data_IF_402886981860
#
_entry.id   IF_402886981860
#
_cell.length_a   1.000
_cell.length_b   1.000
_cell.length_c   1.000
_cell.angle_alpha   90.00
_cell.angle_beta   90.00
_cell.angle_gamma   90.00
#
_symmetry.space_group_name_H-M   'P 1'
#
loop_
_entity.id
_entity.type
_entity.pdbx_description
1 polymer ?
#
# COMPACT_ATOMS: atom_id res chain seq x y z
N UNK A 1 10.29 22.65 18.59
CA UNK A 1 9.44 21.33 17.20
C UNK A 1 9.93 22.65 15.98
N UNK A 2 9.68 23.76 15.61
CA UNK A 2 10.07 24.58 14.77
C UNK A 2 11.77 24.72 14.79
N UNK A 3 12.55 25.16 15.59
CA UNK A 3 13.98 24.86 15.24
C UNK A 3 14.44 23.33 14.23
N UNK A 4 13.80 22.02 14.59
CA UNK A 4 13.87 21.08 14.46
C UNK A 4 13.98 20.64 12.84
N UNK A 5 12.45 21.88 12.35
CA UNK A 5 11.64 21.85 11.03
C UNK A 5 12.52 22.45 10.26
N UNK A 6 13.17 23.88 10.88
CA UNK A 6 13.51 24.74 10.08
C UNK A 6 15.19 23.82 9.70
N UNK A 7 15.91 23.53 10.40
CA UNK A 7 16.97 22.65 10.40
C UNK A 7 17.34 21.75 9.55
N UNK A 8 15.61 20.40 9.71
CA UNK A 8 15.56 19.40 8.18
C UNK A 8 15.53 20.09 6.81
N UNK A 9 14.29 20.65 7.04
CA UNK A 9 14.18 21.53 5.69
C UNK A 9 15.10 22.41 4.76
N UNK A 10 15.72 23.32 5.48
CA UNK A 10 16.86 23.86 5.32
C UNK A 10 17.74 22.76 4.76
N UNK A 11 18.55 21.93 5.45
CA UNK A 11 19.23 20.82 4.22
C UNK A 11 18.75 19.54 3.34
N UNK A 12 17.51 19.37 3.06
CA UNK A 12 16.72 18.53 2.23
C UNK A 12 16.77 19.65 1.06
N UNK A 13 16.35 21.05 1.84
CA UNK A 13 15.97 22.26 0.56
C UNK A 13 17.42 22.25 -0.05
N UNK A 14 18.29 22.40 -0.03
CA UNK A 14 20.52 22.13 -0.66
C UNK A 14 20.02 21.03 -1.58
N UNK A 15 19.57 19.99 -0.93
CA UNK A 15 19.76 18.75 -1.77
C UNK A 15 18.64 18.72 -2.93
N UNK A 16 17.03 19.04 -2.84
CA UNK A 16 16.53 19.19 -4.09
C UNK A 16 17.14 20.16 -4.86
N UNK A 17 17.07 21.40 -4.32
CA UNK A 17 18.10 22.25 -5.72
C UNK A 17 19.15 21.82 -6.48
N UNK A 18 19.80 20.94 -5.69
CA UNK A 18 20.99 20.23 -6.17
C UNK A 18 20.50 19.21 -7.60
N UNK A 19 19.51 18.36 -7.13
CA UNK A 19 19.59 17.18 -7.29
C UNK A 19 18.22 16.50 -7.55
N UNK A 20 17.11 17.06 -7.39
CA UNK A 20 15.58 17.11 -7.57
C UNK A 20 14.93 18.26 -8.12
N UNK A 21 13.91 18.90 -7.89
CA UNK A 21 12.93 19.47 -7.99
C UNK A 21 12.57 20.40 -7.17
N UNK A 22 11.25 21.20 -7.64
CA UNK A 22 10.41 21.88 -6.31
C UNK A 22 9.35 20.99 -5.57
N UNK A 23 8.68 20.18 -6.25
CA UNK A 23 7.85 19.42 -6.07
C UNK A 23 8.03 18.63 -4.98
N UNK A 24 9.58 17.74 -5.06
CA UNK A 24 10.09 16.89 -4.41
C UNK A 24 10.40 17.90 -3.24
N UNK A 25 10.69 18.85 -2.93
CA UNK A 25 10.96 19.92 -2.18
C UNK A 25 10.12 20.27 -1.48
N UNK A 26 9.22 20.33 -2.25
CA UNK A 26 7.67 20.63 -1.49
C UNK A 26 7.07 19.50 -0.54
N UNK A 27 6.87 18.20 -1.02
CA UNK A 27 6.96 17.08 -0.67
C UNK A 27 7.24 16.98 0.55
N UNK A 28 8.75 16.96 0.67
CA UNK A 28 9.86 17.04 1.88
C UNK A 28 9.67 17.79 2.87
N UNK A 29 9.42 19.07 2.35
CA UNK A 29 8.49 19.91 3.27
C UNK A 29 7.56 19.51 4.14
N UNK A 30 6.30 18.60 3.51
CA UNK A 30 4.98 18.35 3.85
C UNK A 30 5.28 17.78 5.11
N UNK A 31 5.99 16.06 4.76
CA UNK A 31 6.53 15.08 5.57
C UNK A 31 7.18 15.71 6.44
N UNK A 32 7.90 16.61 6.64
CA UNK A 32 8.74 16.92 7.96
C UNK A 32 8.00 17.75 8.61
N UNK A 33 6.84 18.74 7.84
CA UNK A 33 5.42 19.12 8.97
C UNK A 33 4.64 18.10 9.35
N UNK A 34 4.35 16.96 8.98
CA UNK A 34 3.53 16.03 9.45
C UNK A 34 4.46 14.89 10.09
N UNK A 35 5.89 14.45 10.18
CA UNK A 35 6.34 14.28 11.81
C UNK A 35 6.54 15.17 12.47
N UNK A 36 6.37 16.57 12.26
CA UNK A 36 6.32 17.39 13.42
C UNK A 36 4.93 17.71 14.32
N UNK A 37 4.03 17.11 13.38
CA UNK A 37 2.83 17.14 13.97
C UNK A 37 2.63 16.27 15.19
N UNK A 38 3.16 14.60 15.04
CA UNK A 38 2.77 13.92 15.94
C UNK A 38 3.19 13.96 16.93
N UNK A 39 2.30 13.03 18.19
CA UNK A 39 2.69 13.38 19.60
C UNK A 39 2.81 11.99 20.09
N UNK A 40 4.59 12.31 21.24
CA UNK A 40 5.25 13.04 20.76
C UNK A 40 6.11 12.74 19.17
N UNK A 41 6.38 13.87 18.91
CA UNK A 41 6.83 14.28 17.73
C UNK A 41 8.24 12.81 17.52
N UNK A 42 8.49 12.65 17.22
CA UNK A 42 9.51 11.10 16.66
C UNK A 42 10.92 12.55 16.16
N UNK A 43 11.10 13.24 15.85
CA UNK A 43 11.49 14.54 15.27
C UNK A 43 12.39 15.11 16.57
N UNK A 44 11.99 14.52 18.05
CA UNK A 44 12.61 15.06 18.96
C UNK A 44 13.96 14.34 19.17
N UNK A 45 14.22 13.31 18.91
CA UNK A 45 15.44 12.63 19.16
C UNK A 45 15.96 11.87 17.59
N UNK A 46 17.32 12.05 17.69
CA UNK A 46 18.02 11.90 16.56
C UNK A 46 18.49 12.92 16.09
N UNK A 47 19.43 12.41 15.13
CA UNK A 47 20.27 13.62 14.58
C UNK A 47 19.55 14.31 12.94
N UNK A 48 19.31 15.89 12.73
CA UNK A 48 18.46 16.43 11.54
C UNK A 48 19.23 15.42 10.29
N UNK A 49 20.17 15.39 10.25
CA UNK A 49 20.79 14.89 8.88
C UNK A 49 20.46 13.31 8.49
N UNK A 50 20.10 12.48 9.74
CA UNK A 50 19.42 11.30 9.79
C UNK A 50 17.76 11.39 9.26
N UNK A 51 17.13 11.84 10.23
CA UNK A 51 15.61 12.64 9.32
C UNK A 51 15.87 12.68 8.52
N UNK A 52 16.32 13.86 7.97
CA UNK A 52 16.69 14.70 6.35
C UNK A 52 16.89 13.81 5.46
N UNK A 53 17.54 12.65 5.56
CA UNK A 53 17.83 11.17 4.67
C UNK A 53 16.84 10.45 4.90
N UNK A 54 16.64 9.87 5.89
CA UNK A 54 15.11 9.21 5.79
C UNK A 54 14.14 9.72 4.96
N UNK A 55 13.48 11.14 5.15
CA UNK A 55 12.87 12.04 5.05
C UNK A 55 12.73 11.89 3.40
N UNK A 56 13.81 12.32 2.57
CA UNK A 56 14.11 12.36 0.92
C UNK A 56 13.90 10.95 0.48
N UNK A 57 14.51 10.03 1.20
CA UNK A 57 14.36 8.34 1.08
C UNK A 57 12.98 8.25 0.61
N UNK A 58 12.25 8.55 1.68
CA UNK A 58 10.86 7.93 1.71
C UNK A 58 10.10 8.77 0.67
N UNK A 59 10.29 9.55 0.28
CA UNK A 59 9.37 10.73 -0.83
C UNK A 59 10.16 9.96 -2.04
N UNK A 60 11.21 9.97 -2.17
CA UNK A 60 12.44 9.26 -3.60
C UNK A 60 11.63 7.81 -3.77
N UNK A 61 11.23 7.10 -2.60
CA UNK A 61 10.78 5.29 -2.79
C UNK A 61 9.43 5.52 -2.71
N UNK A 62 8.22 6.48 -2.79
CA UNK A 62 7.01 6.88 -2.99
C UNK A 62 7.00 6.99 -4.69
N UNK A 63 7.82 8.01 -5.09
CA UNK A 63 7.60 8.21 -6.18
C UNK A 63 8.64 7.97 -7.77
N UNK A 64 9.47 6.31 -7.13
CA UNK A 64 10.36 6.14 -7.80
C UNK A 64 11.66 6.47 -8.38
N UNK A 65 11.82 7.55 -7.54
CA UNK A 65 13.35 8.27 -7.53
C UNK A 65 14.54 7.56 -7.74
N UNK A 66 14.59 6.48 -7.50
CA UNK A 66 15.43 5.23 -7.85
C UNK A 66 15.75 4.75 -8.61
N UNK A 67 14.52 4.78 -9.50
CA UNK A 67 14.73 4.17 -11.60
C UNK A 67 15.32 5.19 -12.08
N UNK A 68 16.10 4.52 -12.90
CA UNK A 68 16.80 5.49 -14.12
C UNK A 68 16.30 5.76 -15.00
N UNK A 69 15.26 5.01 -15.09
CA UNK A 69 14.27 5.82 -16.50
C UNK A 69 13.48 6.95 -15.93
N UNK A 70 13.74 7.52 -14.14
CA UNK A 70 12.44 8.57 -14.34
C UNK A 70 13.50 9.58 -14.12
N UNK A 71 12.68 10.99 -14.61
CA UNK A 71 13.48 12.38 -14.45
C UNK A 71 12.67 12.91 -13.32
N UNK A 72 13.59 13.14 -11.72
CA UNK A 72 15.42 13.41 -11.86
C UNK A 72 15.21 12.07 -11.38
N UNK A 73 16.20 11.40 -11.48
CA UNK A 73 16.77 10.41 -11.15
C UNK A 73 18.01 10.79 -10.26
N UNK A 74 17.58 9.88 -9.02
CA UNK A 74 19.27 9.70 -7.74
C UNK A 74 18.73 8.63 -7.15
N UNK A 75 20.45 7.84 -7.22
CA UNK A 75 20.36 6.24 -6.65
C UNK A 75 20.18 6.43 -4.86
N UNK A 76 19.86 5.68 -4.45
CA UNK A 76 19.38 5.86 -2.98
C UNK A 76 21.14 5.82 -2.16
N UNK A 77 22.33 5.58 -2.54
CA UNK A 77 23.38 5.47 -2.41
C UNK A 77 23.61 7.27 -2.62
N UNK A 78 23.50 8.00 -3.63
CA UNK A 78 23.59 9.27 -3.40
C UNK A 78 23.03 9.85 -3.12
N UNK A 79 21.73 9.38 -2.44
CA UNK A 79 21.13 10.13 -1.20
C UNK A 79 21.96 10.00 0.34
N UNK A 80 22.13 8.66 0.74
CA UNK A 80 23.09 8.35 1.80
C UNK A 80 24.35 9.51 1.87
N UNK A 81 25.34 9.46 0.99
CA UNK A 81 26.69 10.16 0.69
C UNK A 81 26.30 11.26 1.02
N UNK A 82 25.42 12.47 0.50
CA UNK A 82 25.25 13.65 0.33
C UNK A 82 24.57 13.59 1.76
N UNK A 83 23.85 13.31 2.31
CA UNK A 83 23.55 13.44 3.98
C UNK A 83 24.32 12.87 5.39
N UNK A 84 25.65 11.96 4.69
CA UNK A 84 27.17 11.74 5.15
C UNK A 84 26.46 10.78 6.36
N UNK A 85 25.01 9.51 6.12
CA UNK A 85 24.40 8.37 6.73
C UNK A 85 24.84 7.45 6.02
N UNK A 86 25.39 6.33 7.34
CA UNK A 86 25.04 5.09 6.71
C UNK A 86 23.99 4.29 5.56
N UNK A 87 23.57 3.24 5.11
CA UNK A 87 23.18 2.91 4.15
C UNK A 87 21.60 2.35 5.00
N UNK A 88 22.00 0.90 6.00
CA UNK A 88 21.49 0.60 7.23
C UNK A 88 21.06 1.79 8.30
N UNK A 89 21.49 2.90 8.27
CA UNK A 89 21.25 4.05 8.82
C UNK A 89 19.97 4.44 8.13
N UNK A 90 20.25 4.62 7.00
CA UNK A 90 18.96 5.52 6.05
C UNK A 90 17.88 4.86 5.80
N UNK A 91 18.10 3.62 5.03
CA UNK A 91 17.01 2.86 5.17
C UNK A 91 16.12 2.51 6.26
N UNK A 92 16.42 1.92 7.63
CA UNK A 92 15.96 2.12 8.81
C UNK A 92 15.36 3.25 8.55
N UNK A 93 15.51 4.67 9.04
CA UNK A 93 14.95 5.92 9.16
C UNK A 93 14.06 5.72 7.71
N UNK A 94 14.19 5.86 6.81
CA UNK A 94 13.07 5.81 5.24
C UNK A 94 11.66 5.27 6.28
N UNK A 95 12.21 3.77 6.28
CA UNK A 95 11.22 2.92 6.82
C UNK A 95 10.29 3.17 8.00
N UNK A 96 10.97 3.73 8.93
CA UNK A 96 10.49 4.76 9.88
C UNK A 96 9.34 5.78 9.54
N UNK A 97 9.73 6.82 8.54
CA UNK A 97 9.04 7.69 8.35
C UNK A 97 7.64 7.34 7.51
N UNK A 98 8.22 6.35 6.52
CA UNK A 98 7.23 5.45 5.85
C UNK A 98 6.02 4.88 7.05
N UNK A 99 6.26 4.33 8.21
CA UNK A 99 5.31 4.15 8.96
C UNK A 99 4.58 4.65 9.50
N UNK A 100 5.54 5.77 10.05
CA UNK A 100 4.56 7.09 10.56
C UNK A 100 3.87 7.83 10.28
N UNK A 101 4.30 8.03 8.51
CA UNK A 101 3.32 8.85 7.35
C UNK A 101 2.15 7.91 6.85
N UNK A 102 2.34 6.29 6.77
CA UNK A 102 1.05 5.51 5.58
C UNK A 102 1.73 5.98 5.06
N UNK A 103 3.08 6.03 4.13
CA UNK A 103 3.41 5.94 3.06
C UNK A 103 3.73 4.27 2.57
N UNK A 104 2.89 4.25 1.13
CA UNK A 104 3.46 3.34 0.62
C UNK A 104 3.54 3.75 -1.26
N UNK A 105 4.62 2.51 -2.09
CA UNK A 105 4.60 3.29 -3.39
C UNK A 105 3.51 3.61 -3.89
N UNK A 106 3.77 4.73 -4.70
CA UNK A 106 3.06 5.42 -5.42
C UNK A 106 1.46 5.86 -4.84
N UNK A 107 1.62 6.38 -3.13
CA UNK A 107 1.37 6.51 -2.36
C UNK A 107 0.07 7.91 -2.93
N UNK A 108 -1.21 8.21 -2.52
CA UNK A 108 -1.93 9.57 -3.85
C UNK A 108 -1.69 10.64 -2.90
N UNK A 109 -1.39 10.55 -1.82
CA UNK A 109 -1.13 11.71 -0.69
C UNK A 109 0.12 11.94 -0.61
N UNK A 110 1.21 11.13 -1.01
CA UNK A 110 3.06 11.43 -1.00
C UNK A 110 3.16 11.42 -2.31
N UNK A 111 2.35 11.60 -3.35
CA UNK A 111 2.28 11.63 -5.00
C UNK A 111 3.28 13.17 -5.60
N UNK A 112 4.01 12.89 -6.36
CA UNK A 112 4.05 14.25 -6.97
C UNK A 112 2.99 14.51 -7.95
N UNK A 113 2.90 15.73 -7.66
CA UNK A 113 1.79 16.44 -8.79
C UNK A 113 1.81 16.23 -10.45
N UNK A 114 3.02 16.41 -10.42
CA UNK A 114 3.61 15.66 -11.52
C UNK A 114 3.20 14.44 -12.55
N UNK A 115 3.23 13.30 -11.18
CA UNK A 115 2.67 12.08 -11.40
C UNK A 115 1.72 11.30 -11.04
N UNK A 116 0.85 12.47 -10.99
CA UNK A 116 -0.40 12.88 -10.50
C UNK A 116 -1.54 11.66 -11.13
N UNK A 117 -1.23 12.01 -12.32
CA UNK A 117 -2.00 11.56 -13.65
C UNK A 117 -1.78 9.79 -13.98
N UNK A 118 -0.76 9.67 -14.04
CA UNK A 118 -0.12 8.15 -13.67
C UNK A 118 -0.18 7.29 -12.92
N UNK A 119 -1.03 7.79 -12.13
CA UNK A 119 -1.13 7.39 -10.31
C UNK A 119 -2.33 6.43 -10.57
N UNK A 120 -2.36 5.37 -10.51
CA UNK A 120 -3.51 4.53 -10.93
C UNK A 120 -4.79 4.77 -9.52
N UNK A 121 -3.85 4.56 -8.52
CA UNK A 121 -4.41 4.62 -7.12
C UNK A 121 -5.18 5.83 -6.57
N UNK A 122 -4.24 7.14 -6.96
CA UNK A 122 -5.47 8.80 -6.50
C UNK A 122 -6.32 8.67 -7.79
N UNK A 123 -6.70 7.68 -8.78
CA UNK A 123 -7.91 7.60 -9.62
C UNK A 123 -8.98 6.76 -9.27
N UNK A 124 -8.47 5.64 -8.30
CA UNK A 124 -9.98 4.59 -7.97
C UNK A 124 -10.67 4.94 -7.27
N UNK A 125 -11.87 4.82 -7.83
CA UNK A 125 -13.27 5.43 -6.78
C UNK A 125 -14.06 3.94 -6.62
N UNK A 126 -14.93 4.00 -5.71
CA UNK A 126 -16.09 2.99 -5.44
C UNK A 126 -17.52 3.32 -6.13
N UNK A 127 -18.32 2.91 -6.89
CA UNK A 127 -19.41 3.54 -7.38
C UNK A 127 -20.32 2.09 -7.44
N UNK A 128 -21.08 2.29 -6.43
CA UNK A 128 -22.55 0.98 -6.80
C UNK A 128 -21.81 -0.44 -5.94
N UNK A 129 -20.26 -0.36 -5.16
CA UNK A 129 -19.69 -1.64 -4.96
C UNK A 129 -18.64 -2.07 -6.11
N UNK A 130 -18.36 -1.10 -7.78
CA UNK A 130 -17.29 -1.27 -8.03
C UNK A 130 -16.21 0.02 -8.32
N UNK A 131 -15.31 -0.86 -7.77
CA UNK A 131 -13.75 -0.14 -8.20
C UNK A 131 -13.67 0.40 -9.21
N UNK A 132 -14.11 1.53 -9.63
CA UNK A 132 -13.85 2.41 -11.41
C UNK A 132 -12.15 3.18 -11.02
N UNK A 133 -12.15 2.78 -12.50
CA UNK A 133 -11.16 4.52 -12.99
C UNK A 133 -12.08 6.20 -13.01
N UNK A 134 -12.18 6.74 -11.97
CA UNK A 134 -13.12 8.08 -11.91
C UNK A 134 -12.61 8.35 -13.64
N UNK A 135 -11.29 8.77 -14.16
CA UNK A 135 -11.26 9.13 -15.72
C UNK A 135 -11.88 8.88 -16.74
N UNK A 136 -12.25 7.21 -16.53
CA UNK A 136 -13.47 6.68 -17.04
C UNK A 136 -14.97 6.73 -16.92
N UNK A 137 -15.37 7.23 -15.80
CA UNK A 137 -16.68 7.18 -15.35
C UNK A 137 -16.93 8.17 -15.93
N UNK A 138 -18.68 8.28 -16.15
CA UNK A 138 -19.54 9.56 -16.40
C UNK A 138 -19.14 11.10 -15.67
N UNK A 139 -19.49 12.17 -16.37
CA UNK A 139 -18.89 13.36 -15.59
C UNK A 139 -19.85 13.63 -14.35
N UNK A 140 -20.74 13.12 -14.34
CA UNK A 140 -22.16 13.64 -13.18
C UNK A 140 -21.07 12.93 -11.59
N UNK A 141 -20.74 11.91 -12.17
CA UNK A 141 -19.64 10.91 -10.84
C UNK A 141 -18.35 11.63 -10.66
N UNK A 142 -17.53 11.90 -11.88
CA UNK A 142 -16.67 12.60 -11.41
C UNK A 142 -16.44 13.83 -10.12
N UNK A 143 -17.70 15.02 -10.60
CA UNK A 143 -17.71 16.17 -10.14
C UNK A 143 -18.48 15.23 -9.11
N UNK A 144 -19.37 15.05 -8.86
CA UNK A 144 -19.56 14.00 -7.45
C UNK A 144 -18.03 13.40 -6.59
N UNK A 145 -17.72 13.03 -7.16
CA UNK A 145 -16.39 12.19 -6.85
C UNK A 145 -15.56 13.39 -6.09
N UNK A 146 -14.91 14.54 -7.02
CA UNK A 146 -14.50 15.49 -6.99
C UNK A 146 -14.89 16.71 -5.57
N UNK A 147 -16.34 16.88 -5.80
CA UNK A 147 -16.82 17.71 -4.68
C UNK A 147 -16.52 16.78 -3.26
N UNK A 148 -16.36 15.65 -2.90
CA UNK A 148 -16.17 14.58 -1.78
C UNK A 148 -14.44 14.61 -1.70
N UNK A 149 -13.68 15.09 -2.54
CA UNK A 149 -12.46 15.25 -2.64
C UNK A 149 -12.08 13.15 -2.41
N UNK A 150 -12.86 12.65 -3.70
CA UNK A 150 -12.13 10.86 -3.91
C UNK A 150 -11.19 11.36 -5.25
N UNK A 151 -11.23 12.29 -5.68
CA UNK A 151 -10.10 12.86 -6.88
C UNK A 151 -9.57 14.04 -6.86
N UNK A 152 -8.70 13.81 -7.27
CA UNK A 152 -7.91 15.45 -7.01
C UNK A 152 -8.45 17.12 -8.02
N UNK A 153 -8.92 16.49 -8.81
CA UNK A 153 -9.52 17.34 -9.90
C UNK A 153 -10.37 16.41 -11.01
N UNK A 154 -11.14 17.22 -11.03
CA UNK A 154 -12.22 16.65 -12.69
C UNK A 154 -11.43 16.73 -14.10
N UNK A 155 -11.24 15.16 -14.38
CA UNK A 155 -10.00 15.03 -15.49
C UNK A 155 -10.45 15.35 -17.00
N UNK A 156 -12.07 16.00 -17.14
CA UNK A 156 -12.29 16.23 -18.61
C UNK A 156 -12.24 17.81 -18.65
N UNK A 157 -12.33 18.47 -17.16
CA UNK A 157 -11.48 20.06 -17.13
C UNK A 157 -10.62 20.40 -17.16
N UNK A 158 -8.81 19.10 -17.24
CA UNK A 158 -7.48 19.52 -17.10
C UNK A 158 -7.45 19.77 -15.91
N UNK A 159 -5.90 19.85 -15.37
CA UNK A 159 -5.28 20.45 -14.20
C UNK A 159 -5.78 22.08 -14.37
N UNK A 160 -6.06 22.58 -12.75
CA UNK A 160 -6.07 23.84 -12.82
C UNK A 160 -4.59 24.58 -13.10
N UNK A 161 -4.37 25.35 -14.32
CA UNK A 161 -3.36 26.23 -14.90
C UNK A 161 -2.39 26.67 -13.82
N UNK A 162 -2.83 27.20 -12.55
CA UNK A 162 -2.04 27.69 -11.36
C UNK A 162 -2.27 27.26 -10.33
N UNK A 163 -1.33 25.66 -9.60
CA UNK A 163 -0.27 26.14 -8.61
C UNK A 163 0.76 26.45 -8.48
N UNK A 164 0.60 27.78 -8.58
CA UNK A 164 1.71 29.06 -8.41
C UNK A 164 1.72 28.38 -6.38
N UNK A 165 2.35 27.60 -5.75
CA UNK A 165 3.65 27.75 -4.32
C UNK A 165 2.54 27.85 -2.84
N UNK A 166 1.26 27.92 -2.83
CA UNK A 166 0.33 28.44 -2.16
C UNK A 166 -0.99 27.48 -1.50
N UNK A 167 -0.19 26.88 -0.37
CA UNK A 167 -1.72 26.57 0.51
C UNK A 167 -2.66 26.02 -0.23
N UNK A 168 -2.40 24.27 -0.49
CA UNK A 168 -2.98 23.06 0.09
C UNK A 168 -2.37 22.59 0.81
N UNK A 169 -1.96 21.87 2.07
CA UNK A 169 -1.59 21.15 2.74
C UNK A 169 -2.41 19.98 1.95
N UNK A 170 -2.07 18.78 1.95
CA UNK A 170 -2.56 17.33 1.46
C UNK A 170 -3.09 16.55 2.70
N UNK A 171 -3.23 17.41 3.83
CA UNK A 171 -3.54 17.38 5.38
C UNK A 171 -4.92 18.14 5.72
N UNK A 172 -5.67 18.70 4.79
CA UNK A 172 -7.16 19.20 4.98
C UNK A 172 -7.72 17.87 5.09
N UNK A 173 -8.06 17.74 6.71
CA UNK A 173 -8.58 16.97 7.38
C UNK A 173 -9.18 15.94 6.71
N UNK A 174 -9.56 15.00 5.72
CA UNK A 174 -10.61 14.08 5.56
C UNK A 174 -11.31 14.04 6.33
N UNK A 175 -12.62 14.48 6.30
CA UNK A 175 -13.60 14.53 7.15
C UNK A 175 -13.31 12.68 7.74
N UNK A 176 -13.57 12.42 8.84
CA UNK A 176 -13.98 10.81 8.73
C UNK A 176 -15.35 11.07 8.53
N UNK A 177 -15.77 10.03 7.35
CA UNK A 177 -16.81 9.60 7.18
C UNK A 177 -16.76 8.01 7.56
N UNK A 178 -16.77 7.52 8.48
CA UNK A 178 -16.72 6.26 9.05
C UNK A 178 -17.95 5.13 7.59
N UNK A 179 -17.35 4.86 6.93
CA UNK A 179 -18.21 3.29 6.26
C UNK A 179 -18.08 1.93 7.97
N UNK A 180 -19.17 1.77 8.40
CA UNK A 180 -19.91 0.43 7.91
C UNK A 180 -21.94 1.32 8.32
N UNK A 181 -22.71 1.97 7.41
CA UNK A 181 -23.74 1.43 7.51
C UNK A 181 -23.94 0.09 7.31
N UNK A 182 -23.99 -0.91 8.21
CA UNK A 182 -24.31 -2.68 7.87
C UNK A 182 -25.12 -2.94 6.63
N UNK A 183 -24.03 -3.91 6.14
CA UNK A 183 -24.19 -4.94 5.10
C UNK A 183 -24.34 -6.12 5.83
N UNK A 184 -24.54 -7.02 5.95
CA UNK A 184 -24.88 -8.53 6.22
C UNK A 184 -23.35 -9.31 6.40
N UNK A 185 -22.62 -8.81 7.59
CA UNK A 185 -21.54 -9.96 7.62
C UNK A 185 -21.94 -11.24 8.36
N UNK A 186 -21.31 -12.38 7.38
CA UNK A 186 -22.11 -13.75 7.44
C UNK A 186 -20.99 -14.07 7.90
N UNK A 187 -21.33 -14.55 9.48
CA UNK A 187 -20.13 -15.39 10.19
C UNK A 187 -20.24 -16.69 10.36
N UNK A 188 -21.16 -17.43 9.21
CA UNK A 188 -21.57 -18.82 9.17
C UNK A 188 -19.96 -19.71 8.53
N UNK A 189 -19.88 -20.80 9.37
CA UNK A 189 -19.28 -21.43 8.87
C UNK A 189 -19.58 -22.29 7.79
N UNK A 190 -20.45 -22.40 7.43
CA UNK A 190 -21.12 -22.99 6.27
C UNK A 190 -20.90 -21.74 4.73
N UNK A 191 -21.18 -20.45 5.24
CA UNK A 191 -21.16 -19.45 4.19
C UNK A 191 -20.06 -19.71 2.98
N UNK A 192 -20.09 -19.05 2.14
CA UNK A 192 -19.36 -19.47 0.50
C UNK A 192 -18.76 -17.91 0.50
N UNK A 193 -17.71 -17.68 0.50
CA UNK A 193 -17.01 -16.47 0.26
C UNK A 193 -15.85 -16.41 -1.13
N UNK A 194 -16.30 -15.85 -1.88
CA UNK A 194 -15.58 -15.68 -2.81
C UNK A 194 -14.79 -13.96 -3.22
N UNK A 195 -13.76 -14.86 -3.66
CA UNK A 195 -12.08 -14.02 -3.28
C UNK A 195 -11.69 -13.54 -4.42
N UNK A 196 -11.19 -12.41 -5.06
CA UNK A 196 -10.64 -11.77 -5.72
C UNK A 196 -9.39 -11.61 -5.25
N UNK A 197 -8.09 -12.55 -5.64
CA UNK A 197 -6.96 -12.25 -4.65
C UNK A 197 -5.90 -11.71 -6.08
N UNK A 198 -5.71 -10.25 -5.62
CA UNK A 198 -4.61 -9.46 -7.08
C UNK A 198 -3.11 -9.67 -6.50
N UNK A 199 -1.99 -10.01 -7.29
CA UNK A 199 -1.11 -9.53 -7.50
C UNK A 199 -0.53 -8.15 -7.46
N UNK A 200 -0.13 -7.48 -6.42
CA UNK A 200 -0.05 -5.96 -6.30
C UNK A 200 1.39 -5.14 -6.06
N UNK A 201 2.33 -6.31 -5.79
CA UNK A 201 4.04 -5.79 -5.97
C UNK A 201 4.62 -7.20 -5.57
N UNK A 202 6.03 -7.34 -6.16
CA UNK A 202 7.27 -7.87 -5.94
C UNK A 202 8.05 -8.15 -7.34
N UNK A 203 9.02 -9.00 -7.03
CA UNK A 203 10.19 -9.11 -7.78
C UNK A 203 10.10 -9.64 -9.50
N UNK A 204 9.60 -8.75 -9.96
CA UNK A 204 8.59 -9.04 -11.49
C UNK A 204 9.32 -8.26 -12.29
N UNK A 205 9.55 -8.66 -13.46
CA UNK A 205 10.52 -8.46 -14.66
C UNK A 205 8.99 -7.47 -15.55
N UNK A 206 9.92 -6.01 -15.76
CA UNK A 206 8.93 -5.45 -16.50
C UNK A 206 8.17 -5.62 -17.75
N UNK A 207 8.78 -6.90 -18.73
CA UNK A 207 9.03 -7.50 -19.58
C UNK A 207 7.27 -8.38 -19.05
N UNK A 208 7.54 -8.88 -18.09
CA UNK A 208 6.09 -10.03 -17.35
C UNK A 208 4.95 -9.26 -17.30
N UNK A 209 4.93 -8.32 -16.68
CA UNK A 209 4.04 -7.13 -16.07
C UNK A 209 3.74 -6.49 -17.73
N UNK A 210 4.43 -5.82 -18.41
CA UNK A 210 3.85 -5.63 -19.71
C UNK A 210 2.82 -6.90 -20.48
N UNK A 211 3.57 -7.86 -20.15
CA UNK A 211 2.57 -8.99 -20.71
C UNK A 211 1.71 -9.39 -20.07
N UNK A 212 1.41 -8.96 -18.77
CA UNK A 212 -0.10 -9.40 -17.74
C UNK A 212 -0.07 -8.40 -17.07
N UNK A 213 -0.80 -7.30 -17.21
CA UNK A 213 -0.83 -5.96 -17.11
C UNK A 213 -2.03 -6.08 -15.48
N UNK A 214 -2.68 -7.45 -15.70
CA UNK A 214 -3.37 -7.79 -14.35
C UNK A 214 -2.91 -9.37 -14.24
N UNK A 215 -2.54 -9.25 -12.68
CA UNK A 215 -2.64 -10.96 -12.36
C UNK A 215 -3.75 -10.92 -11.24
N UNK A 216 -4.26 -12.23 -11.40
CA UNK A 216 -5.46 -12.55 -10.31
C UNK A 216 -6.21 -13.89 -10.23
N UNK A 217 -6.47 -13.97 -9.07
CA UNK A 217 -7.32 -15.62 -9.08
C UNK A 217 -8.40 -15.32 -8.34
N UNK A 218 -9.63 -16.14 -8.82
CA UNK A 218 -10.60 -15.47 -7.72
C UNK A 218 -10.68 -17.09 -7.56
N UNK A 219 -11.08 -17.09 -6.14
CA UNK A 219 -11.14 -18.30 -4.95
C UNK A 219 -12.52 -18.54 -4.28
N UNK A 220 -12.74 -19.80 -4.70
CA UNK A 220 -14.28 -20.03 -3.55
C UNK A 220 -13.42 -20.25 -2.24
N UNK A 221 -14.36 -20.47 -1.65
CA UNK A 221 -13.84 -20.85 0.09
C UNK A 221 -14.66 -20.52 1.34
N UNK A 222 -15.07 -21.87 2.17
CA UNK A 222 -15.69 -22.28 3.26
C UNK A 222 -15.66 -20.78 4.35
N UNK A 223 -16.41 -20.80 5.14
CA UNK A 223 -16.26 -19.99 6.42
C UNK A 223 -15.85 -21.08 7.36
N UNK A 224 -15.17 -22.10 7.04
CA UNK A 224 -14.52 -23.47 8.19
C UNK A 224 -13.56 -23.16 7.46
N UNK A 225 -13.48 -22.58 6.28
CA UNK A 225 -11.32 -22.82 6.38
C UNK A 225 -11.17 -22.11 6.62
N UNK A 226 -9.64 -22.13 6.67
CA UNK A 226 -8.62 -21.50 7.82
C UNK A 226 -8.00 -20.38 6.93
N UNK A 227 -7.27 -19.67 7.91
CA UNK A 227 -6.11 -18.40 6.45
C UNK A 227 -5.44 -19.47 6.46
N UNK A 228 -4.82 -20.73 6.65
CA UNK A 228 -3.30 -21.45 6.06
C UNK A 228 -4.35 -22.40 5.13
N UNK A 229 -5.51 -22.44 5.38
CA UNK A 229 -6.24 -23.12 3.69
C UNK A 229 -6.57 -22.20 2.97
N UNK A 230 -6.57 -21.10 2.78
CA UNK A 230 -6.30 -19.68 2.46
C UNK A 230 -4.67 -19.44 1.55
N UNK A 231 -3.92 -18.83 2.45
CA UNK A 231 -2.26 -19.33 1.94
C UNK A 231 -2.64 -20.74 1.00
N UNK A 232 -2.58 -21.99 1.50
CA UNK A 232 -1.89 -22.98 0.91
C UNK A 232 -2.85 -23.20 -1.00
N UNK A 233 -4.14 -22.65 -1.22
CA UNK A 233 -4.86 -22.30 -2.49
C UNK A 233 -4.41 -21.04 -3.20
N UNK A 234 -3.56 -19.92 -2.37
CA UNK A 234 -3.31 -18.86 -3.11
C UNK A 234 -1.95 -19.30 -3.67
N UNK A 235 -1.08 -20.00 -2.96
CA UNK A 235 0.51 -20.59 -2.98
C UNK A 235 0.26 -21.40 -4.45
N UNK A 236 -0.81 -22.18 -4.32
CA UNK A 236 -1.08 -23.20 -5.74
C UNK A 236 -1.28 -22.47 -6.58
N UNK A 237 -2.64 -21.43 -6.36
CA UNK A 237 -3.43 -20.61 -7.56
C UNK A 237 -2.02 -20.12 -8.11
N UNK A 238 -0.66 -19.31 -7.27
CA UNK A 238 -0.09 -18.52 -7.91
C UNK A 238 1.57 -19.42 -8.56
N UNK A 239 1.25 -20.51 -8.45
CA UNK A 239 2.25 -21.56 -8.77
C UNK A 239 3.54 -21.82 -8.27
N UNK A 240 3.46 -21.49 -6.71
CA UNK A 240 4.69 -21.13 -6.22
C UNK A 240 4.92 -22.68 -5.81
N UNK A 241 6.65 -22.34 -5.46
CA UNK A 241 7.34 -23.95 -5.23
C UNK A 241 7.57 -24.06 -3.91
N UNK A 242 8.44 -22.96 -3.04
CA UNK A 242 9.05 -23.01 -1.83
C UNK A 242 8.57 -21.74 -0.77
N UNK A 243 7.97 -23.10 -0.20
CA UNK A 243 7.33 -22.39 1.05
C UNK A 243 8.15 -21.25 2.45
N UNK A 244 7.66 -19.90 2.05
CA UNK A 244 8.41 -19.12 3.04
C UNK A 244 7.62 -18.67 3.88
N UNK A 245 7.73 -17.70 4.71
CA UNK A 245 6.90 -17.10 5.65
C UNK A 245 6.13 -16.04 5.21
N UNK A 246 4.84 -15.84 5.85
CA UNK A 246 3.93 -15.19 5.13
C UNK A 246 3.08 -14.86 5.78
N UNK A 247 1.76 -14.15 5.90
CA UNK A 247 0.60 -13.38 7.05
C UNK A 247 -0.03 -12.55 6.50
N UNK A 248 -1.60 -12.81 7.04
CA UNK A 248 -2.97 -11.62 6.17
C UNK A 248 -3.18 -10.38 7.29
N UNK A 249 -3.66 -9.44 6.53
CA UNK A 249 -3.87 -8.25 7.40
C UNK A 249 -5.14 -7.76 7.24
N UNK A 250 -6.02 -7.56 7.96
CA UNK A 250 -7.58 -8.03 7.99
C UNK A 250 -8.48 -6.96 8.96
N UNK A 251 -8.93 -6.13 8.37
CA UNK A 251 -9.75 -4.95 8.97
C UNK A 251 -8.92 -3.31 8.83
N UNK A 252 -7.93 -3.55 7.73
CA UNK A 252 -7.53 -2.22 7.57
C UNK A 252 -8.19 -1.51 6.60
N UNK A 253 -7.21 -0.60 5.66
CA UNK A 253 -7.49 0.10 4.73
C UNK A 253 -7.07 -0.66 3.47
N UNK A 254 -6.04 -1.94 3.55
CA UNK A 254 -5.79 -2.45 2.68
C UNK A 254 -4.53 -3.01 2.83
N UNK A 255 -3.97 -3.84 2.26
CA UNK A 255 -2.34 -4.41 2.17
C UNK A 255 -1.36 -3.22 2.90
N UNK A 256 -0.53 -3.72 4.30
CA UNK A 256 0.08 -2.82 4.74
C UNK A 256 -0.02 -1.80 5.54
N UNK A 257 -1.35 -1.91 5.85
CA UNK A 257 -2.42 -0.98 7.20
C UNK A 257 -1.52 -1.53 8.31
N UNK A 258 -1.38 -0.38 9.01
CA UNK A 258 -0.27 -1.10 10.54
C UNK A 258 -1.69 -0.74 11.39
N UNK A 259 -2.85 -0.63 11.29
CA UNK A 259 -4.05 -0.83 12.01
C UNK A 259 -5.08 -2.20 11.84
N UNK A 260 -4.56 -2.99 10.71
CA UNK A 260 -4.83 -4.23 10.30
C UNK A 260 -4.56 -5.43 11.31
N UNK A 261 -5.17 -5.98 11.71
CA UNK A 261 -5.32 -7.32 12.43
C UNK A 261 -4.34 -8.37 11.78
N UNK A 262 -3.22 -8.44 12.01
CA UNK A 262 -2.13 -9.48 11.84
C UNK A 262 -2.38 -10.76 12.22
N UNK A 263 -2.37 -11.46 11.17
CA UNK A 263 -2.80 -13.31 10.85
C UNK A 263 -0.94 -13.68 10.80
N UNK A 264 -0.57 -14.47 11.56
CA UNK A 264 0.95 -15.25 10.64
C UNK A 264 1.31 -16.72 11.45
N UNK A 265 2.44 -16.97 11.31
CA UNK A 265 2.67 -18.40 11.62
C UNK A 265 3.03 -18.83 12.55
N UNK A 266 2.69 -19.78 13.72
CA UNK A 266 2.96 -19.66 15.05
C UNK A 266 4.51 -19.79 15.83
N UNK A 267 5.82 -19.78 14.56
CA UNK A 267 6.77 -19.77 14.53
C UNK A 267 7.60 -17.94 14.71
N UNK A 268 6.66 -16.78 14.34
CA UNK A 268 6.78 -16.01 13.66
C UNK A 268 6.37 -14.96 15.47
N UNK A 269 6.11 -15.92 16.66
CA UNK A 269 5.63 -15.47 17.42
C UNK A 269 6.90 -15.80 18.43
N UNK A 270 7.94 -16.69 18.13
CA UNK A 270 8.76 -16.87 19.01
C UNK A 270 10.00 -15.60 18.61
N UNK A 271 10.46 -14.99 17.67
CA UNK A 271 11.63 -14.60 17.40
C UNK A 271 11.20 -12.83 17.97
N UNK A 272 12.13 -12.19 19.17
CA UNK A 272 11.96 -10.98 19.86
C UNK A 272 11.92 -9.78 18.83
N UNK A 273 12.01 -9.59 17.64
CA UNK A 273 12.32 -8.31 16.44
C UNK A 273 11.17 -7.91 16.38
N UNK A 274 9.89 -8.46 15.91
CA UNK A 274 8.21 -7.87 15.50
C UNK A 274 8.23 -7.44 16.66
N UNK A 275 7.94 -5.62 17.04
CA UNK A 275 7.65 -4.29 17.64
C UNK A 275 6.36 -5.09 18.25
N UNK A 276 5.10 -6.19 17.72
CA UNK A 276 3.79 -6.18 18.10
C UNK A 276 3.54 -7.66 17.70
N UNK A 277 3.32 -8.68 18.23
CA UNK A 277 2.95 -9.99 18.30
C UNK A 277 1.50 -9.98 17.22
N UNK A 278 1.32 -10.88 16.17
CA UNK A 278 0.53 -10.99 15.66
C UNK A 278 -1.33 -11.19 16.16
N UNK A 279 -2.14 -10.68 15.70
CA UNK A 279 -3.50 -10.73 16.67
C UNK A 279 -4.01 -12.42 16.39
N UNK A 280 -3.55 -13.41 15.70
CA UNK A 280 -3.65 -14.72 15.60
C UNK A 280 -3.43 -15.58 14.85
N UNK A 281 -3.23 -16.76 15.24
CA UNK A 281 -2.21 -18.27 14.01
C UNK A 281 -3.49 -18.13 13.31
N UNK A 282 -2.68 -18.21 11.54
CA UNK A 282 -3.05 -18.27 10.60
C UNK A 282 -3.97 -19.86 10.45
N UNK A 283 -3.27 -21.00 11.25
CA UNK A 283 -3.83 -22.30 11.63
C UNK A 283 -5.32 -22.44 12.16
N UNK A 284 -5.38 -21.58 12.70
CA UNK A 284 -6.55 -21.68 13.57
C UNK A 284 -7.42 -20.42 13.25
N UNK A 285 -7.06 -19.84 12.63
CA UNK A 285 -8.07 -18.50 12.54
C UNK A 285 -8.88 -19.01 10.89
N UNK A 286 -10.23 -18.99 11.26
CA UNK A 286 -11.46 -19.51 10.40
C UNK A 286 -11.91 -18.02 9.65
N UNK A 287 -12.31 -18.51 7.87
CA UNK A 287 -12.52 -17.33 7.68
C UNK A 287 -13.53 -16.98 7.95
N UNK A 288 -14.75 -17.52 8.57
CA UNK A 288 -15.72 -17.10 8.87
C UNK A 288 -15.69 -15.79 10.27
N UNK A 289 -14.49 -16.22 11.27
CA UNK A 289 -14.11 -15.08 12.13
C UNK A 289 -13.32 -14.13 11.90
N UNK A 290 -13.50 -13.67 10.55
CA UNK A 290 -12.46 -12.57 10.39
C UNK A 290 -13.44 -11.32 10.47
N UNK A 291 -15.06 -11.96 10.21
CA UNK A 291 -15.76 -9.96 10.54
C UNK A 291 -16.14 -9.34 8.68
N UNK A 292 -15.68 -10.17 7.84
CA UNK A 292 -15.60 -9.94 6.52
C UNK A 292 -17.19 -9.74 5.95
N UNK A 293 -16.81 -8.38 5.02
CA UNK A 293 -18.56 -7.91 4.43
C UNK A 293 -18.07 -8.10 2.81
N UNK A 294 -19.05 -7.89 1.53
CA UNK A 294 -18.92 -7.40 0.75
C UNK A 294 -18.48 -5.99 0.55
N UNK A 295 -17.27 -6.08 -0.65
CA UNK A 295 -16.57 -5.15 -0.67
C UNK A 295 -15.21 -4.87 0.15
N UNK A 296 -14.98 -5.81 1.28
CA UNK A 296 -13.85 -5.63 1.92
C UNK A 296 -12.70 -5.97 1.27
N UNK A 297 -11.89 -5.48 1.16
CA UNK A 297 -10.02 -5.49 1.27
C UNK A 297 -9.21 -6.10 2.55
N UNK A 298 -8.20 -7.01 1.86
CA UNK A 298 -7.56 -7.21 2.78
C UNK A 298 -6.08 -7.43 2.29
N UNK A 299 -5.45 -7.60 3.02
CA UNK A 299 -3.23 -7.69 2.81
C UNK A 299 -2.88 -9.59 2.75
N UNK A 300 -2.23 -9.85 1.91
CA UNK A 300 -1.98 -11.22 1.72
C UNK A 300 -0.22 -10.76 1.36
N UNK A 301 0.56 -10.95 2.51
CA UNK A 301 1.92 -11.03 2.04
C UNK A 301 2.87 -12.29 2.15
N UNK A 302 3.52 -12.72 1.40
CA UNK A 302 4.13 -13.42 1.15
C UNK A 302 5.72 -13.43 1.37
N UNK A 303 6.91 -14.21 1.69
CA UNK A 303 7.87 -14.30 0.88
C UNK A 303 8.15 -12.86 1.99
N UNK A 304 8.91 -12.79 3.00
CA UNK A 304 9.37 -11.55 3.95
C UNK A 304 10.65 -11.27 3.46
N UNK A 305 11.01 -12.09 2.54
CA UNK A 305 12.68 -11.35 1.76
C UNK A 305 12.37 -11.11 0.28
N UNK A 306 11.61 -11.36 -0.50
CA UNK A 306 11.34 -11.05 -1.92
C UNK A 306 9.60 -10.21 -1.70
N UNK A 307 8.96 -10.14 -1.15
CA UNK A 307 8.40 -8.99 -0.39
C UNK A 307 7.09 -9.63 -1.69
N UNK A 308 6.04 -10.68 -2.03
CA UNK A 308 4.87 -11.08 -2.70
C UNK A 308 3.92 -10.06 -2.06
N UNK A 309 3.34 -9.50 -2.49
CA UNK A 309 2.34 -8.84 -2.15
C UNK A 309 1.03 -8.89 -2.75
N UNK A 310 -0.09 -9.33 -1.95
CA UNK A 310 -1.51 -9.63 -2.40
C UNK A 310 -2.72 -8.88 -2.18
N UNK A 311 -3.45 -8.38 -2.69
CA UNK A 311 -4.84 -7.82 -2.33
C UNK A 311 -5.98 -8.75 -2.26
N UNK A 312 -6.60 -9.09 -1.58
CA UNK A 312 -7.72 -10.06 -1.12
C UNK A 312 -9.07 -9.26 -1.44
N UNK A 313 -9.68 -9.33 -2.20
CA UNK A 313 -11.01 -8.74 -2.33
C UNK A 313 -12.47 -9.84 -2.21
N UNK A 314 -13.39 -9.40 -0.75
CA UNK A 314 -14.77 -9.96 -1.01
C UNK A 314 -15.34 -9.35 -1.79
N UNK A 315 -15.54 -10.65 -2.88
CA UNK A 315 -16.35 -9.99 -3.87
C UNK A 315 -17.98 -10.56 -4.13
N UNK A 316 -18.30 -11.61 -3.13
CA UNK A 316 -19.33 -12.15 -2.78
C UNK A 316 -19.33 -13.15 -1.75
N UNK A 317 -20.26 -12.94 -0.45
CA UNK A 317 -20.86 -13.60 0.59
C UNK A 317 -21.59 -14.33 0.08
N UNK A 318 -21.85 -15.87 0.06
CA UNK A 318 -23.42 -16.74 -0.12
C UNK A 318 -23.82 -17.38 1.41
N UNK A 319 -25.14 -17.28 2.11
CA UNK A 319 -25.04 -17.85 3.48
C UNK A 319 -24.58 -19.85 3.20
N UNK A 320 -24.50 -20.21 2.00
CA UNK A 320 -24.28 -21.68 2.34
C UNK A 320 -23.39 -21.98 1.20
N UNK A 321 -22.64 -22.44 1.10
CA UNK A 321 -21.49 -23.10 0.15
C UNK A 321 -22.45 -24.02 -0.37
N UNK A 322 -22.48 -24.65 -1.75
CA UNK A 322 -22.80 -25.80 -2.77
C UNK A 322 -22.33 -26.37 -2.28
N UNK A 323 -23.13 -27.90 -2.34
CA UNK A 323 -21.68 -29.15 -1.98
C UNK A 323 -20.51 -29.44 -2.77
N UNK A 324 -19.75 -29.31 -2.46
CA UNK A 324 -18.16 -29.47 -3.47
C UNK A 324 -17.01 -29.38 -2.13
N UNK A 325 -15.78 -29.15 -3.04
CA UNK A 325 -14.62 -29.32 -2.64
C UNK A 325 -13.91 -27.80 -2.37
N UNK A 326 -13.87 -27.49 -1.35
CA UNK A 326 -12.81 -25.82 -0.91
C UNK A 326 -11.96 -26.53 -0.11
N UNK A 327 -11.19 -24.87 -0.55
CA UNK A 327 -10.98 -23.99 -1.32
C UNK A 327 -10.95 -24.49 -2.62
N UNK A 328 -11.33 -23.90 -3.71
CA UNK A 328 -10.84 -23.96 -5.26
C UNK A 328 -10.88 -22.56 -5.52
N UNK A 329 -9.88 -22.91 -7.14
CA UNK A 329 -9.89 -21.83 -7.66
C UNK A 329 -10.67 -22.14 -9.07
N UNK A 330 -11.74 -20.55 -9.16
CA UNK A 330 -12.65 -20.56 -10.09
C UNK A 330 -12.25 -19.89 -11.54
N UNK A 331 -11.26 -19.00 -11.58
CA UNK A 331 -10.80 -18.12 -12.32
C UNK A 331 -9.12 -17.89 -12.46
N UNK A 332 -8.36 -17.50 -13.52
CA UNK A 332 -7.14 -16.76 -13.83
C UNK A 332 -7.23 -16.21 -14.53
N UNK A 333 -6.93 -14.95 -14.33
CA UNK A 333 -6.48 -13.65 -15.16
C UNK A 333 -4.77 -14.20 -15.54
N UNK A 334 -3.79 -13.37 -16.13
CA UNK A 334 -2.96 -13.44 -16.53
C UNK A 334 -1.81 -14.60 -15.93
N UNK A 335 -0.44 -14.73 -16.28
CA UNK A 335 0.48 -15.58 -15.87
C UNK A 335 0.94 -15.57 -14.64
N UNK A 336 1.04 -16.72 -13.79
CA UNK A 336 2.04 -16.69 -12.46
C UNK A 336 3.02 -16.56 -12.88
N UNK A 337 3.81 -14.89 -12.26
CA UNK A 337 5.03 -14.44 -12.24
C UNK A 337 5.94 -15.71 -12.08
N UNK A 338 7.20 -15.85 -12.30
CA UNK A 338 8.19 -16.80 -11.55
C UNK A 338 8.57 -16.93 -10.25
N UNK A 339 8.23 -17.63 -9.48
CA UNK A 339 8.72 -17.04 -7.99
C UNK A 339 10.35 -16.50 -7.67
N UNK A 340 11.16 -16.97 -8.21
CA UNK A 340 12.48 -16.08 -8.47
C UNK A 340 12.53 -15.96 -10.12
N UNK A 341 12.77 -14.41 -10.30
CA UNK A 341 12.96 -14.04 -11.56
C UNK A 341 14.59 -14.01 -11.97
N UNK A 342 14.89 -14.28 -13.23
CA UNK A 342 16.43 -14.27 -13.68
C UNK A 342 16.41 -12.74 -14.24
N UNK A 343 16.86 -11.64 -13.05
CA UNK A 343 16.97 -10.49 -13.62
C UNK A 343 18.85 -10.27 -14.02
N UNK A 344 18.73 -10.64 -15.36
CA UNK A 344 20.06 -10.46 -16.06
C UNK A 344 20.35 -9.01 -16.60
#
# INVERSE_FOLDING_TARGET
MQGKFDAIVGITNDFAKQHLNDEYAQLIRFATAALCRKRPSPLASGKEKTWACGITHAIGMVNFLFDSSQKPHVSAKEIYDWFGVSPSTGQSKSKQVRDILDMRQMDPDWCLPSQLDNNPMAWMISVDGFILDARSVKREIQEEAYARGFIPYIPADGKPSDIDGEQTSPHQSKKQVSPHQNKPVNSSLDALYVLDVFLIDGPITEKFIAKNPVISRTIEIKGSNTLEDLHKIIFKAFERKDEHMYEFQVGGRGPQDPSARRYGLKQAFSSSDFTEAPTGEVSSTLIATLGLSIDDAFGYWFDFGDDWWHQINVTNIAEKAPESKYPKITERVGASPPQYADFD
#
